data_IF_235973083552
#
_entry.id   IF_235973083552
#
_cell.length_a   1.000
_cell.length_b   1.000
_cell.length_c   1.000
_cell.angle_alpha   90.00
_cell.angle_beta   90.00
_cell.angle_gamma   90.00
#
_symmetry.space_group_name_H-M   'P 1'
#
loop_
_entity.id
_entity.type
_entity.pdbx_description
1 polymer ?
#
# COMPACT_ATOMS: atom_id res chain seq x y z
N UNK A 1 -9.95 10.65 -35.08
CA UNK A 1 -9.48 11.22 -34.21
C UNK A 1 -9.80 10.32 -33.16
N UNK A 2 -8.37 10.31 -32.15
CA UNK A 2 -8.73 9.34 -30.94
C UNK A 2 -9.60 10.13 -30.08
N UNK A 3 -10.19 9.79 -29.24
CA UNK A 3 -11.21 10.22 -28.40
C UNK A 3 -10.22 11.53 -27.20
N UNK A 4 -10.36 12.09 -26.85
CA UNK A 4 -10.14 13.19 -25.66
C UNK A 4 -10.67 12.19 -24.37
N UNK A 5 -9.27 11.52 -24.30
CA UNK A 5 -9.06 11.18 -22.89
C UNK A 5 -8.70 11.51 -21.94
N UNK A 6 -9.98 12.15 -21.55
CA UNK A 6 -9.76 12.86 -20.29
C UNK A 6 -9.07 12.46 -19.06
N UNK A 7 -8.31 12.36 -18.58
CA UNK A 7 -7.75 11.65 -17.69
C UNK A 7 -8.08 11.96 -16.21
N UNK A 8 -9.40 11.52 -16.01
CA UNK A 8 -9.84 11.56 -14.39
C UNK A 8 -10.11 10.04 -13.96
N UNK A 9 -10.41 10.59 -12.47
CA UNK A 9 -10.71 9.64 -11.37
C UNK A 9 -12.35 9.26 -11.52
N UNK A 10 -12.44 7.53 -11.91
CA UNK A 10 -13.49 7.32 -11.93
C UNK A 10 -14.28 6.40 -10.79
N UNK A 11 -15.32 6.00 -10.46
CA UNK A 11 -15.75 5.51 -9.56
C UNK A 11 -15.39 4.16 -9.70
N UNK A 12 -14.81 3.39 -8.02
CA UNK A 12 -14.47 1.94 -8.14
C UNK A 12 -15.73 1.56 -7.26
N UNK A 13 -16.58 0.99 -8.11
CA UNK A 13 -17.78 0.46 -7.87
C UNK A 13 -17.43 -0.81 -6.70
N UNK A 14 -18.16 -0.71 -5.61
CA UNK A 14 -18.15 -1.61 -4.33
C UNK A 14 -16.95 -1.71 -3.52
N UNK A 15 -15.96 -0.87 -3.54
CA UNK A 15 -14.97 -0.11 -2.70
C UNK A 15 -15.20 0.85 -1.91
N UNK A 16 -14.98 1.18 -0.94
CA UNK A 16 -15.05 2.56 0.13
C UNK A 16 -13.82 2.90 0.51
N UNK A 17 -13.08 2.26 1.11
CA UNK A 17 -11.54 2.94 1.64
C UNK A 17 -10.61 2.35 1.22
N UNK A 18 -9.90 1.87 -0.12
CA UNK A 18 -9.27 1.39 -0.89
C UNK A 18 -8.05 2.15 -0.21
N UNK A 19 -7.27 1.35 1.03
CA UNK A 19 -5.39 1.74 0.98
C UNK A 19 -4.30 1.11 0.01
N UNK A 20 -4.61 0.02 -0.87
CA UNK A 20 -3.97 -0.46 -1.53
C UNK A 20 -4.04 -1.28 -2.39
N UNK A 21 -3.55 -1.53 -3.66
CA UNK A 21 -4.33 -2.16 -5.36
C UNK A 21 -2.68 -3.36 -5.44
N UNK A 22 -3.35 -4.57 -6.00
CA UNK A 22 -2.35 -5.48 -6.46
C UNK A 22 -2.50 -6.17 -7.44
N UNK A 23 -2.12 -6.28 -8.60
CA UNK A 23 -2.96 -6.60 -9.86
C UNK A 23 -2.27 -8.39 -9.44
N UNK A 24 -3.04 -9.39 -9.99
CA UNK A 24 -2.64 -10.39 -9.51
C UNK A 24 -2.60 -11.55 -11.23
N UNK A 25 -1.79 -12.64 -11.09
CA UNK A 25 -0.69 -12.86 -11.95
C UNK A 25 -2.43 -13.65 -13.16
N UNK A 26 -3.72 -13.84 -12.64
CA UNK A 26 -4.69 -14.15 -13.30
C UNK A 26 -5.38 -12.50 -13.52
N UNK A 27 -4.85 -11.85 -13.59
CA UNK A 27 -5.25 -10.57 -13.93
C UNK A 27 -6.20 -9.53 -13.40
N UNK A 28 -6.60 -9.92 -12.43
CA UNK A 28 -7.81 -9.64 -11.70
C UNK A 28 -6.82 -8.84 -10.46
N UNK A 29 -7.36 -7.73 -9.78
CA UNK A 29 -6.78 -7.13 -8.67
C UNK A 29 -7.50 -7.36 -7.32
N UNK A 30 -6.25 -7.55 -6.25
CA UNK A 30 -6.35 -7.59 -4.96
C UNK A 30 -6.52 -5.72 -4.45
N UNK A 31 -7.60 -5.87 -3.61
CA UNK A 31 -7.20 -4.16 -3.36
C UNK A 31 -7.35 -4.81 -1.93
N UNK A 32 -7.17 -3.68 -0.75
CA UNK A 32 -7.37 -4.00 0.41
C UNK A 32 -8.08 -2.61 0.94
N UNK A 33 -9.14 -2.95 2.04
CA UNK A 33 -9.68 -1.82 2.51
C UNK A 33 -9.02 -1.54 3.93
N UNK A 34 -9.16 -0.38 4.92
CA UNK A 34 -8.89 -0.22 6.08
C UNK A 34 -9.88 -0.94 7.68
N UNK A 35 -11.28 -0.75 6.89
CA UNK A 35 -12.08 -1.45 7.37
C UNK A 35 -12.18 -3.26 7.86
N UNK A 36 -12.05 -3.58 9.39
CA UNK A 36 -12.14 -5.00 9.48
C UNK A 36 -12.71 -5.62 8.50
N UNK A 37 -14.07 -5.82 8.40
CA UNK A 37 -14.88 -6.27 7.75
C UNK A 37 -15.15 -6.75 6.31
N UNK A 38 -14.10 -6.06 5.96
CA UNK A 38 -14.13 -5.55 4.27
C UNK A 38 -12.64 -5.61 3.80
N UNK A 39 -11.85 -6.08 4.40
CA UNK A 39 -10.16 -5.71 4.38
C UNK A 39 -9.34 -6.59 3.22
N UNK A 40 -10.49 -7.19 2.49
CA UNK A 40 -9.91 -7.68 1.59
C UNK A 40 -11.39 -7.83 0.14
N UNK A 41 -10.81 -7.48 -1.25
CA UNK A 41 -11.60 -7.29 -2.29
C UNK A 41 -10.95 -7.88 -3.43
N UNK A 42 -11.36 -8.78 -4.18
CA UNK A 42 -10.95 -8.64 -5.43
C UNK A 42 -11.84 -8.14 -6.65
N UNK A 43 -10.87 -7.11 -7.26
CA UNK A 43 -11.51 -6.53 -8.73
C UNK A 43 -11.67 -7.05 -10.00
N UNK A 44 -12.21 -7.09 -10.97
CA UNK A 44 -11.77 -7.52 -12.67
C UNK A 44 -12.10 -6.16 -13.28
N UNK A 45 -10.99 -5.69 -13.89
CA UNK A 45 -11.55 -4.17 -14.84
C UNK A 45 -11.21 -5.18 -16.12
N UNK A 46 -12.25 -4.35 -17.26
CA UNK A 46 -12.55 -4.76 -18.43
C UNK A 46 -13.72 -3.83 -19.28
N UNK A 47 -13.34 -3.34 -20.19
CA UNK A 47 -13.78 -2.68 -21.25
C UNK A 47 -13.97 -1.57 -20.31
N UNK A 48 -13.49 -0.85 -19.13
CA UNK A 48 -14.06 0.42 -18.58
C UNK A 48 -14.99 -0.10 -17.05
N UNK A 49 -15.52 -1.75 -17.56
CA UNK A 49 -16.30 -1.89 -16.33
C UNK A 49 -15.30 -2.37 -15.46
N UNK A 50 -16.18 -2.36 -13.53
CA UNK A 50 -15.83 -2.95 -12.47
C UNK A 50 -16.51 -3.65 -12.01
N UNK A 51 -16.36 -4.70 -11.37
CA UNK A 51 -16.76 -5.88 -10.55
C UNK A 51 -16.26 -5.93 -9.44
N UNK A 52 -16.69 -6.15 -8.45
CA UNK A 52 -16.34 -6.73 -6.87
C UNK A 52 -16.76 -8.05 -6.74
N UNK A 53 -15.59 -8.47 -5.63
CA UNK A 53 -16.10 -10.28 -4.79
C UNK A 53 -15.20 -9.74 -3.60
N UNK A 54 -16.05 -9.48 -2.44
CA UNK A 54 -15.38 -9.50 -0.96
C UNK A 54 -14.75 -10.65 -1.36
N UNK A 55 -13.41 -10.70 -0.48
CA UNK A 55 -12.98 -11.95 0.07
C UNK A 55 -13.63 -12.32 1.50
N UNK A 56 -13.87 -13.32 2.42
CA UNK A 56 -14.55 -13.82 3.44
C UNK A 56 -13.59 -15.09 3.87
N UNK A 57 -13.70 -14.70 5.11
CA UNK A 57 -13.47 -16.00 6.16
C UNK A 57 -14.37 -17.40 5.54
N UNK A 58 -13.48 -18.34 4.66
CA UNK A 58 -14.19 -19.62 5.09
C UNK A 58 -15.32 -20.38 6.14
N UNK A 59 -16.31 -20.75 6.22
CA UNK A 59 -17.28 -21.24 7.17
C UNK A 59 -16.78 -22.21 8.76
N UNK A 60 -15.56 -22.82 7.91
CA UNK A 60 -14.75 -24.03 8.72
C UNK A 60 -13.24 -23.48 8.68
N UNK A 61 -13.00 -22.35 9.09
CA UNK A 61 -11.53 -21.58 9.35
C UNK A 61 -11.33 -21.86 10.88
N UNK A 62 -10.86 -22.88 10.87
CA UNK A 62 -10.17 -23.29 12.59
C UNK A 62 -9.08 -23.15 12.53
N UNK A 63 -8.51 -22.30 12.74
CA UNK A 63 -7.03 -21.82 13.08
C UNK A 63 -6.62 -20.44 12.38
N UNK A 64 -7.14 -19.80 11.39
CA UNK A 64 -6.84 -18.64 10.51
C UNK A 64 -7.19 -17.41 11.27
N UNK A 65 -7.70 -17.35 12.49
CA UNK A 65 -8.68 -16.09 13.17
C UNK A 65 -8.14 -15.58 13.14
N UNK A 66 -6.38 -15.44 13.18
CA UNK A 66 -6.03 -13.72 13.42
C UNK A 66 -5.99 -13.10 12.20
N UNK A 67 -6.20 -14.15 11.24
CA UNK A 67 -5.78 -13.38 9.52
C UNK A 67 -7.17 -12.89 9.51
N UNK A 68 -8.10 -13.37 9.92
CA UNK A 68 -9.38 -12.62 9.42
C UNK A 68 -10.02 -11.66 10.20
N UNK A 69 -9.07 -11.11 11.24
CA UNK A 69 -9.65 -9.89 11.90
C UNK A 69 -8.16 -8.95 12.29
N UNK A 70 -7.80 -8.81 10.69
CA UNK A 70 -7.19 -7.79 10.48
C UNK A 70 -8.06 -6.27 10.80
N UNK A 71 -7.03 -5.41 11.05
CA UNK A 71 -7.76 -4.53 11.51
C UNK A 71 -6.76 -2.86 10.40
N UNK A 72 -7.20 -2.20 9.98
CA UNK A 72 -6.30 -1.20 9.33
C UNK A 72 -4.99 -1.62 8.49
N UNK A 73 -5.76 -2.06 7.17
CA UNK A 73 -4.86 -2.96 6.28
C UNK A 73 -4.39 -1.73 5.29
N UNK A 74 -3.34 -1.65 4.84
CA UNK A 74 -2.83 -0.50 4.30
C UNK A 74 -2.15 -0.82 3.01
N UNK A 75 -1.70 -1.69 2.63
CA UNK A 75 -0.94 -2.27 1.41
C UNK A 75 -0.85 -3.74 1.30
N UNK A 76 -0.85 -3.91 0.14
CA UNK A 76 -0.79 -5.40 -0.09
C UNK A 76 0.53 -4.83 -1.46
N UNK A 77 1.21 -5.96 -1.73
CA UNK A 77 2.01 -6.57 -2.86
C UNK A 77 2.07 -8.31 -3.05
N UNK A 78 2.58 -8.13 -4.35
CA UNK A 78 2.81 -9.65 -4.55
C UNK A 78 4.49 -10.36 -5.06
N UNK A 79 5.15 -11.14 -5.04
CA UNK A 79 6.18 -11.94 -5.34
C UNK A 79 5.73 -12.70 -6.41
N UNK A 80 7.12 -12.92 -7.46
CA UNK A 80 6.89 -13.61 -8.49
C UNK A 80 6.04 -15.36 -8.64
N UNK A 81 6.55 -15.34 -7.13
CA UNK A 81 5.60 -16.91 -7.13
C UNK A 81 4.50 -16.79 -6.47
N UNK A 82 3.72 -15.70 -6.69
CA UNK A 82 2.18 -15.51 -6.18
C UNK A 82 2.01 -15.25 -4.74
N UNK A 83 2.63 -14.87 -3.99
CA UNK A 83 2.74 -15.01 -2.38
C UNK A 83 1.92 -13.58 -2.66
N UNK A 84 1.29 -13.54 -1.62
CA UNK A 84 0.75 -12.02 -1.08
C UNK A 84 1.52 -11.69 -0.20
N UNK A 85 1.82 -10.59 0.14
CA UNK A 85 2.04 -10.01 1.44
C UNK A 85 0.74 -8.84 1.59
N UNK A 86 0.84 -8.65 2.46
CA UNK A 86 -0.14 -7.31 3.27
C UNK A 86 0.68 -6.68 4.85
N UNK A 87 0.28 -5.68 4.93
CA UNK A 87 0.31 -5.10 6.16
C UNK A 87 -0.93 -4.10 6.72
N UNK A 88 -0.94 -4.46 8.19
CA UNK A 88 -1.82 -3.23 8.79
C UNK A 88 -1.19 -2.03 8.91
N UNK A 89 -0.95 -0.76 9.74
CA UNK A 89 -0.95 0.11 10.04
C UNK A 89 0.13 0.39 11.04
N UNK A 90 0.36 -0.62 11.74
CA UNK A 90 0.82 -0.91 13.28
C UNK A 90 0.48 0.43 13.91
N UNK A 91 0.01 1.55 13.92
CA UNK A 91 -0.54 2.30 14.30
C UNK A 91 -1.63 2.08 15.52
N UNK A 92 -1.52 2.77 16.45
CA UNK A 92 -2.42 2.92 17.86
C UNK A 92 -4.15 3.42 17.32
N UNK A 93 -5.33 2.95 17.41
CA UNK A 93 -6.34 2.98 17.44
C UNK A 93 -7.15 4.74 17.66
N UNK A 94 -7.86 4.87 16.98
CA UNK A 94 -8.34 6.28 17.42
C UNK A 94 -8.17 6.56 19.06
N UNK A 95 -8.47 5.45 19.93
CA UNK A 95 -8.46 6.17 21.50
C UNK A 95 -7.32 5.78 21.79
N UNK A 96 -5.88 5.71 21.04
CA UNK A 96 -4.65 5.62 21.28
C UNK A 96 -4.12 4.74 21.86
N UNK A 97 -5.13 3.35 21.83
CA UNK A 97 -4.63 2.30 22.32
C UNK A 97 -4.03 1.08 21.60
N UNK A 98 -3.27 0.29 21.65
CA UNK A 98 -2.60 -0.64 20.82
C UNK A 98 -3.63 -1.76 20.52
N UNK A 99 -3.51 -2.44 19.07
CA UNK A 99 -4.48 -3.09 19.22
C UNK A 99 -3.72 -4.21 17.80
N UNK A 100 -3.81 -5.54 18.52
CA UNK A 100 -2.88 -6.33 17.92
C UNK A 100 -3.32 -6.68 16.47
N UNK A 101 -4.39 -6.61 16.19
CA UNK A 101 -5.08 -6.55 14.98
C UNK A 101 -4.62 -5.82 14.04
N UNK A 102 -4.04 -4.54 14.61
CA UNK A 102 -3.30 -3.17 13.26
C UNK A 102 -1.71 -3.54 13.62
N UNK A 103 -0.93 -5.00 13.99
CA UNK A 103 0.25 -5.09 14.32
C UNK A 103 0.52 -6.34 13.60
N UNK A 104 -0.09 -6.43 12.26
CA UNK A 104 0.19 -7.60 11.67
C UNK A 104 0.98 -7.02 10.49
N UNK A 105 2.11 -8.25 9.76
CA UNK A 105 2.32 -8.63 7.97
C UNK A 105 1.37 -10.17 8.34
N UNK A 106 1.06 -9.98 6.53
CA UNK A 106 0.17 -11.86 6.50
C UNK A 106 1.09 -11.82 5.03
N UNK A 107 1.10 -13.15 5.30
CA UNK A 107 1.47 -13.85 3.43
C UNK A 107 0.20 -14.86 3.31
N UNK A 108 -0.53 -14.91 2.05
CA UNK A 108 -1.13 -15.71 1.70
C UNK A 108 -1.30 -15.47 0.06
N UNK A 109 -2.12 -16.64 -0.29
CA UNK A 109 -2.26 -16.77 -2.00
C UNK A 109 -3.70 -16.74 -2.11
N UNK A 110 -3.98 -16.52 -3.49
CA UNK A 110 -5.16 -16.63 -3.77
C UNK A 110 -5.79 -17.94 -4.79
N UNK A 111 -6.41 -18.62 -4.67
CA UNK A 111 -7.32 -19.42 -5.43
C UNK A 111 -8.70 -19.71 -5.87
N UNK A 112 -8.93 -19.23 -7.18
CA UNK A 112 -10.34 -18.73 -7.26
C UNK A 112 -10.46 -17.32 -6.43
N UNK A 113 -11.68 -17.54 -5.56
CA UNK A 113 -12.00 -16.44 -4.69
C UNK A 113 -11.94 -16.69 -3.23
N UNK A 114 -10.85 -17.89 -3.39
CA UNK A 114 -10.49 -17.77 -2.01
C UNK A 114 -8.73 -18.13 -1.44
N UNK A 115 -8.80 -17.25 -0.53
CA UNK A 115 -7.44 -17.04 0.51
C UNK A 115 -7.11 -18.57 0.83
N UNK A 116 -5.94 -18.95 0.49
CA UNK A 116 -5.14 -20.01 0.62
C UNK A 116 -3.93 -19.74 1.35
N UNK A 117 -3.40 -20.63 2.19
CA UNK A 117 -2.03 -21.20 3.04
C UNK A 117 -1.88 -19.13 3.93
N UNK A 118 -3.23 -18.98 4.51
CA UNK A 118 -2.51 -17.44 5.40
C UNK A 118 -1.90 -17.57 6.06
N UNK A 119 -0.49 -16.98 6.56
CA UNK A 119 0.34 -16.67 7.62
C UNK A 119 0.38 -15.41 8.63
N UNK A 120 0.39 -15.15 9.81
CA UNK A 120 0.39 -13.74 10.18
C UNK A 120 1.79 -14.17 11.57
N UNK A 121 2.33 -12.61 11.28
CA UNK A 121 3.79 -12.52 12.05
C UNK A 121 3.40 -10.83 12.67
N UNK A 122 3.33 -11.20 13.75
CA UNK A 122 2.81 -9.74 15.04
C UNK A 122 3.92 -8.98 15.58
N UNK A 123 5.22 -9.66 15.05
CA UNK A 123 6.48 -9.27 15.89
C UNK A 123 7.00 -8.12 15.06
N UNK A 124 6.41 -7.87 14.01
CA UNK A 124 7.35 -6.87 12.91
C UNK A 124 7.61 -5.25 13.81
N UNK A 125 6.56 -4.15 14.43
CA UNK A 125 6.80 -3.45 15.19
C UNK A 125 7.78 -3.63 16.03
N UNK A 126 7.91 -4.50 17.07
CA UNK A 126 9.01 -4.46 17.82
C UNK A 126 10.30 -4.76 17.37
N UNK A 127 10.23 -5.46 16.13
CA UNK A 127 11.58 -5.79 15.43
C UNK A 127 12.20 -4.60 14.52
N UNK A 128 11.40 -3.63 13.83
CA UNK A 128 11.20 -2.66 13.61
C UNK A 128 12.02 -1.48 14.55
N UNK A 129 11.80 -1.51 15.84
CA UNK A 129 11.71 -0.52 17.37
C UNK A 129 13.10 -1.36 17.72
N UNK A 130 13.18 -2.51 17.25
CA UNK A 130 14.90 -2.50 18.06
C UNK A 130 15.89 -2.76 16.46
N UNK A 131 15.24 -2.64 15.95
CA UNK A 131 16.50 -2.16 14.46
C UNK A 131 16.92 -0.65 14.50
N UNK A 132 16.02 0.22 14.71
CA UNK A 132 15.48 1.64 14.42
C UNK A 132 15.19 2.53 15.79
N UNK A 133 15.73 2.44 16.81
CA UNK A 133 15.30 2.70 18.04
C UNK A 133 15.00 4.18 18.35
N UNK A 134 15.73 4.84 17.20
CA UNK A 134 14.72 6.40 16.99
C UNK A 134 12.73 6.47 16.68
N UNK A 135 12.42 5.18 16.06
CA UNK A 135 10.91 4.86 15.87
C UNK A 135 10.10 4.78 17.25
N UNK A 136 10.87 4.28 18.47
CA UNK A 136 10.40 4.15 19.61
C UNK A 136 9.43 5.18 19.88
N UNK A 137 9.97 6.43 19.82
CA UNK A 137 8.99 7.90 20.78
C UNK A 137 7.91 7.93 19.76
N UNK A 138 8.02 7.60 18.37
CA UNK A 138 6.38 8.02 17.83
C UNK A 138 5.80 6.59 17.86
N UNK A 139 6.35 4.99 17.72
CA UNK A 139 5.19 4.52 18.16
C UNK A 139 4.22 4.84 19.98
N UNK A 140 4.84 5.32 20.69
CA UNK A 140 4.47 5.50 21.78
C UNK A 140 3.32 6.96 21.65
N UNK A 141 3.30 7.42 20.88
CA UNK A 141 2.20 8.96 20.28
C UNK A 141 0.98 8.31 20.00
N UNK A 142 -0.11 8.80 21.22
CA UNK A 142 -1.56 8.09 21.04
C UNK A 142 -2.41 9.13 20.41
N UNK A 143 -1.86 9.97 19.76
CA UNK A 143 -3.01 10.90 18.49
C UNK A 143 -2.22 10.62 17.90
N UNK A 144 -2.12 9.36 17.07
CA UNK A 144 -1.85 9.24 15.42
C UNK A 144 -1.79 10.01 14.51
N UNK A 145 -2.90 10.50 14.17
CA UNK A 145 -3.51 11.32 12.78
C UNK A 145 -3.45 12.42 13.11
N UNK A 146 -2.87 13.23 14.50
CA UNK A 146 -3.16 14.50 14.41
C UNK A 146 -1.42 15.14 15.25
N UNK A 147 -0.81 14.00 15.66
CA UNK A 147 0.91 14.13 16.19
C UNK A 147 1.69 13.84 15.82
N UNK A 148 1.52 13.05 14.50
CA UNK A 148 2.31 11.85 13.33
C UNK A 148 2.85 11.21 14.48
N UNK A 149 2.34 9.97 14.90
CA UNK A 149 2.47 9.00 15.43
C UNK A 149 3.24 7.65 14.57
N UNK A 150 3.81 6.84 14.30
CA UNK A 150 4.31 5.73 13.47
C UNK A 150 3.00 5.48 12.96
N UNK A 151 3.05 4.98 11.44
CA UNK A 151 1.97 4.80 11.10
C UNK A 151 2.54 4.12 9.85
N UNK A 152 2.57 2.87 8.91
CA UNK A 152 2.88 2.41 8.25
C UNK A 152 1.37 2.40 6.94
N UNK A 153 2.18 2.69 5.61
CA UNK A 153 0.89 2.64 4.36
C UNK A 153 1.45 2.15 3.28
N UNK A 154 2.65 1.57 3.20
CA UNK A 154 2.97 1.01 1.97
C UNK A 154 3.88 0.05 1.82
N UNK A 155 4.12 -1.10 1.67
CA UNK A 155 4.38 -2.10 1.41
C UNK A 155 4.64 -3.13 -0.15
N UNK A 156 6.03 -2.66 -0.23
CA UNK A 156 6.52 -3.15 -1.93
C UNK A 156 7.48 -3.96 -2.17
N UNK A 157 7.49 -5.47 -2.99
CA UNK A 157 8.32 -6.14 -2.82
C UNK A 157 9.63 -5.43 -3.30
N UNK A 158 10.71 -5.37 -3.46
CA UNK A 158 11.98 -4.86 -3.81
C UNK A 158 12.02 -5.48 -5.86
N UNK A 159 12.57 -4.35 -6.73
CA UNK A 159 12.86 -4.99 -7.67
C UNK A 159 13.44 -6.59 -8.04
N UNK A 160 14.31 -6.76 -7.40
CA UNK A 160 15.38 -7.99 -7.21
C UNK A 160 14.45 -9.12 -6.55
N UNK A 161 13.26 -9.07 -5.80
CA UNK A 161 12.24 -9.60 -4.91
C UNK A 161 12.79 -10.17 -3.64
N UNK A 162 14.19 -10.23 -3.44
CA UNK A 162 14.69 -10.47 -2.01
C UNK A 162 14.53 -9.79 -0.68
N UNK A 163 13.45 -8.58 -0.80
CA UNK A 163 13.16 -7.73 0.38
C UNK A 163 12.11 -7.38 0.09
N UNK A 164 11.30 -7.33 0.92
CA UNK A 164 10.41 -5.90 1.53
C UNK A 164 10.46 -4.76 1.95
N UNK A 165 10.12 -3.81 0.92
CA UNK A 165 9.96 -2.74 1.61
C UNK A 165 9.40 -2.17 2.45
N UNK A 166 8.99 -1.48 3.54
CA UNK A 166 8.13 -0.61 4.31
C UNK A 166 8.23 1.14 3.78
N UNK A 167 7.05 1.51 3.82
CA UNK A 167 6.99 3.12 3.97
C UNK A 167 5.93 3.29 4.68
N UNK A 168 6.44 4.76 5.44
CA UNK A 168 5.77 5.16 6.24
C UNK A 168 4.95 6.68 6.49
N UNK A 169 3.73 6.60 6.40
CA UNK A 169 3.58 7.99 6.48
C UNK A 169 4.03 8.62 7.31
N UNK A 170 4.11 8.46 8.77
CA UNK A 170 4.64 8.46 9.89
C UNK A 170 5.37 7.62 10.42
N UNK A 171 6.69 8.45 11.20
CA UNK A 171 7.16 9.87 11.32
C UNK A 171 7.98 10.01 9.93
N UNK A 172 8.35 11.22 9.73
CA UNK A 172 9.52 12.20 9.02
C UNK A 172 10.80 11.66 9.71
N UNK A 173 11.77 11.61 9.38
CA UNK A 173 13.14 11.96 9.65
C UNK A 173 13.59 13.14 9.28
N UNK A 174 14.15 14.38 9.72
CA UNK A 174 14.58 15.24 9.39
C UNK A 174 13.30 15.77 8.23
N UNK A 175 12.49 15.85 8.33
CA UNK A 175 10.80 16.72 7.04
C UNK A 175 11.11 15.76 6.09
N UNK A 176 12.12 14.44 5.75
CA UNK A 176 12.26 13.44 4.88
C UNK A 176 11.29 11.75 5.03
N UNK A 177 10.54 11.42 4.49
CA UNK A 177 9.96 10.13 3.96
C UNK A 177 10.75 8.78 4.68
N UNK A 178 10.26 7.83 5.59
CA UNK A 178 11.50 6.27 5.75
C UNK A 178 10.44 5.87 4.48
N UNK A 179 11.91 5.05 4.53
CA UNK A 179 11.55 3.49 3.91
C UNK A 179 12.19 2.68 4.57
N UNK A 180 12.17 1.40 5.16
CA UNK A 180 12.79 0.31 6.29
C UNK A 180 12.51 -0.67 5.27
N UNK A 181 13.17 -1.88 5.29
CA UNK A 181 13.40 -3.18 4.46
C UNK A 181 13.52 -4.02 5.99
N UNK A 182 12.55 -5.22 5.05
CA UNK A 182 12.95 -6.67 5.88
C UNK A 182 13.07 -7.54 4.66
N UNK A 183 14.87 -8.12 5.54
CA UNK A 183 15.83 -8.67 4.43
C UNK A 183 14.94 -10.60 4.13
N UNK A 184 14.77 -10.91 4.76
CA UNK A 184 14.47 -12.57 4.44
C UNK A 184 12.90 -12.30 4.58
N UNK A 185 11.93 -11.48 3.52
CA UNK A 185 10.16 -11.96 3.72
C UNK A 185 9.92 -13.57 3.64
N UNK A 186 10.58 -14.34 2.72
CA UNK A 186 10.20 -15.73 2.59
C UNK A 186 10.76 -16.32 3.74
N UNK A 187 11.64 -16.33 4.61
CA UNK A 187 12.49 -17.32 5.66
C UNK A 187 11.15 -16.81 7.03
N UNK A 188 10.99 -15.66 6.91
CA UNK A 188 9.41 -15.40 8.05
C UNK A 188 8.83 -16.44 7.97
N UNK A 189 8.19 -16.55 7.01
CA UNK A 189 6.94 -17.34 6.50
C UNK A 189 6.86 -19.17 6.35
N UNK A 190 8.25 -19.47 5.58
CA UNK A 190 8.60 -20.60 5.44
C UNK A 190 9.37 -21.47 6.60
N UNK A 191 10.46 -20.71 7.30
CA UNK A 191 10.90 -21.28 8.41
C UNK A 191 10.54 -20.65 9.59
N UNK A 192 9.99 -19.57 9.67
CA UNK A 192 8.96 -19.28 11.09
C UNK A 192 10.37 -18.89 11.52
N UNK A 193 11.30 -17.59 11.12
CA UNK A 193 12.28 -16.58 11.23
C UNK A 193 11.62 -15.71 11.91
N UNK A 194 12.60 -14.65 12.77
CA UNK A 194 12.19 -13.68 12.90
C UNK A 194 12.42 -12.44 11.86
N UNK A 195 11.74 -11.63 11.04
CA UNK A 195 12.13 -10.27 10.71
C UNK A 195 13.15 -10.11 10.68
N UNK A 196 14.32 -10.00 9.93
CA UNK A 196 15.29 -9.13 10.03
C UNK A 196 15.01 -7.91 9.11
N UNK A 197 15.36 -6.97 10.01
CA UNK A 197 14.93 -5.65 9.24
C UNK A 197 16.89 -5.36 9.12
N UNK A 198 16.48 -4.64 8.04
CA UNK A 198 18.07 -3.94 7.14
C UNK A 198 17.97 -3.24 8.27
N UNK A 199 19.97 -2.68 8.27
CA UNK A 199 20.37 -1.60 9.58
C UNK A 199 20.31 -0.59 8.79
N UNK A 200 19.62 0.05 7.62
CA UNK A 200 19.76 1.51 7.91
C UNK A 200 17.75 1.64 7.13
N UNK A 201 17.50 2.99 7.16
CA UNK A 201 16.62 3.68 6.93
C UNK A 201 16.93 4.32 5.76
N UNK A 202 16.34 4.30 4.22
CA UNK A 202 16.17 5.02 3.27
C UNK A 202 15.50 5.90 3.69
N UNK A 203 15.79 7.03 3.35
CA UNK A 203 15.17 8.68 3.55
C UNK A 203 14.67 9.16 2.11
N UNK A 204 13.33 9.49 1.85
CA UNK A 204 12.79 10.50 0.93
C UNK A 204 12.42 11.87 0.80
N UNK A 205 13.15 12.85 0.23
CA UNK A 205 12.45 13.95 -0.22
C UNK A 205 11.58 14.06 -0.56
N UNK A 206 10.03 14.17 -0.10
CA UNK A 206 8.81 14.17 -0.69
C UNK A 206 7.77 15.41 -0.33
N UNK A 207 8.67 16.52 -0.10
CA UNK A 207 8.26 17.56 0.29
C UNK A 207 8.01 17.91 1.48
N UNK A 208 8.25 17.26 2.83
CA UNK A 208 7.53 17.00 3.85
C UNK A 208 6.27 16.26 3.97
N UNK A 209 6.09 15.61 2.60
CA UNK A 209 4.90 14.62 2.85
C UNK A 209 5.36 13.20 3.46
N UNK A 210 4.41 12.00 4.09
CA UNK A 210 4.95 11.11 4.09
C UNK A 210 4.54 10.01 2.67
N UNK A 211 4.90 8.67 2.87
CA UNK A 211 4.47 7.30 1.56
C UNK A 211 3.28 7.32 1.97
N UNK A 212 2.24 7.11 1.36
CA UNK A 212 0.62 6.81 1.07
C UNK A 212 0.50 5.25 0.70
N UNK A 213 1.54 5.40 -0.54
CA UNK A 213 1.72 3.91 -1.50
C UNK A 213 2.70 4.46 -2.26
N UNK A 214 3.37 2.75 -2.23
CA UNK A 214 4.50 2.61 -2.96
C UNK A 214 4.57 1.27 -4.17
N UNK A 215 4.82 1.42 -5.44
CA UNK A 215 5.09 0.27 -6.01
C UNK A 215 5.87 0.29 -7.16
N UNK A 216 6.39 -1.09 -7.39
CA UNK A 216 7.78 -1.02 -8.35
C UNK A 216 7.58 -1.26 -9.66
N UNK A 217 7.50 -0.38 -10.86
CA UNK A 217 7.06 0.01 -11.57
C UNK A 217 8.16 -0.53 -12.93
N UNK A 218 7.80 -2.05 -13.80
CA UNK A 218 9.05 -2.19 -14.10
C UNK A 218 9.28 -1.33 -15.71
N UNK A 219 8.20 -0.58 -16.60
CA UNK A 219 8.47 0.20 -17.24
C UNK A 219 9.08 1.43 -17.11
N UNK A 220 8.84 1.96 -15.90
CA UNK A 220 9.83 3.19 -15.33
C UNK A 220 11.30 2.55 -14.82
N UNK A 221 11.62 1.64 -14.41
CA UNK A 221 12.84 0.60 -14.00
C UNK A 221 12.89 1.66 -12.58
N UNK A 222 11.82 1.84 -12.06
CA UNK A 222 11.72 2.45 -11.11
C UNK A 222 10.42 2.16 -10.05
N UNK A 223 10.33 3.09 -8.56
CA UNK A 223 9.07 3.13 -7.92
C UNK A 223 8.35 4.35 -8.21
N UNK A 224 6.82 3.83 -8.16
CA UNK A 224 6.38 5.10 -7.91
C UNK A 224 5.76 5.34 -6.66
N UNK A 225 5.43 6.36 -5.96
CA UNK A 225 5.35 6.71 -4.58
C UNK A 225 4.25 7.76 -4.39
N UNK A 226 3.08 7.36 -3.98
CA UNK A 226 2.42 8.20 -3.87
C UNK A 226 2.46 8.75 -2.39
N UNK A 227 2.82 10.46 -1.98
CA UNK A 227 2.73 10.92 -0.91
C UNK A 227 2.00 12.08 -0.77
N UNK A 228 1.62 12.04 0.76
CA UNK A 228 0.71 12.83 1.23
C UNK A 228 0.81 13.10 2.58
N UNK A 229 -0.20 14.10 3.35
CA UNK A 229 -0.17 14.76 4.87
C UNK A 229 0.21 13.92 5.90
N UNK A 230 1.47 14.00 6.54
CA UNK A 230 1.76 13.22 7.56
C UNK A 230 0.92 13.17 8.49
N UNK A 231 0.18 14.40 8.92
CA UNK A 231 -0.65 14.43 10.27
C UNK A 231 -2.09 15.40 9.50
N UNK A 232 -3.33 15.34 10.08
CA UNK A 232 -4.35 16.10 9.48
C UNK A 232 -4.35 17.72 8.76
N UNK A 233 -3.17 17.81 7.97
CA UNK A 233 -2.40 19.05 7.55
C UNK A 233 -2.96 19.14 5.78
N UNK A 234 -3.36 20.11 5.18
CA UNK A 234 -4.25 20.14 4.10
C UNK A 234 -2.97 20.48 3.39
N UNK A 235 -2.44 19.19 2.94
CA UNK A 235 -1.39 19.44 1.59
C UNK A 235 -1.64 18.59 0.60
N UNK A 236 -1.02 19.16 -0.45
CA UNK A 236 -1.19 18.01 -1.74
C UNK A 236 -1.09 16.61 -1.94
N UNK A 237 -1.99 15.95 -1.52
CA UNK A 237 -1.05 14.10 -2.45
C UNK A 237 -0.37 14.57 -3.75
N UNK A 238 0.82 13.94 -3.84
CA UNK A 238 1.56 14.25 -5.04
C UNK A 238 1.73 12.49 -5.17
N UNK A 239 2.47 12.30 -6.57
CA UNK A 239 3.25 11.72 -7.31
C UNK A 239 4.61 11.40 -7.66
N UNK A 240 5.36 10.66 -7.33
CA UNK A 240 6.86 10.66 -7.62
C UNK A 240 7.28 9.41 -7.74
N UNK A 241 8.17 9.69 -8.52
CA UNK A 241 9.64 8.64 -9.16
C UNK A 241 10.35 8.55 -8.58
N UNK A 242 10.84 7.11 -7.75
CA UNK A 242 12.25 6.84 -7.44
C UNK A 242 13.06 6.16 -8.14
N UNK A 243 14.11 5.92 -8.33
CA UNK A 243 14.49 4.73 -9.01
C UNK A 243 15.06 3.70 -8.08
N UNK A 244 14.97 3.68 -6.68
CA UNK A 244 15.62 2.80 -5.62
C UNK A 244 16.60 2.89 -5.07
N UNK A 245 17.61 3.81 -5.55
CA UNK A 245 18.68 3.89 -4.47
C UNK A 245 18.49 4.71 -3.58
N UNK A 246 19.15 4.67 -2.98
CA UNK A 246 19.64 5.12 -0.89
C UNK A 246 19.56 6.31 -1.26
N UNK A 247 20.48 6.80 -2.45
CA UNK A 247 21.08 8.11 -2.56
C UNK A 247 20.27 8.91 -3.72
N UNK A 248 19.32 8.12 -4.35
CA UNK A 248 18.94 8.85 -5.57
C UNK A 248 17.87 9.67 -5.20
N UNK A 249 17.49 11.05 -5.91
CA UNK A 249 16.36 11.73 -5.53
C UNK A 249 15.40 11.54 -5.99
N UNK A 250 13.95 11.74 -5.12
CA UNK A 250 12.93 11.32 -5.65
C UNK A 250 12.47 12.28 -7.04
N UNK A 251 11.89 11.91 -7.82
CA UNK A 251 11.49 12.68 -8.72
C UNK A 251 10.18 13.41 -9.46
N UNK A 252 9.21 14.63 -8.86
CA UNK A 252 7.87 14.67 -8.95
C UNK A 252 7.74 14.49 -10.33
N UNK A 253 6.13 13.56 -10.34
CA UNK A 253 5.56 13.41 -11.24
C UNK A 253 4.08 14.04 -11.35
N UNK A 254 3.80 14.50 -12.82
CA UNK A 254 2.63 15.22 -13.46
C UNK A 254 2.04 14.36 -14.63
N UNK A 255 0.58 14.29 -14.83
CA UNK A 255 0.09 14.19 -15.85
C UNK A 255 -0.91 15.13 -16.53
N UNK A 256 -0.96 15.19 -17.47
CA UNK A 256 -1.49 16.55 -18.39
C UNK A 256 -3.14 16.10 -18.16
N UNK A 257 -3.47 17.28 -17.98
CA UNK A 257 -4.94 17.48 -17.75
C UNK A 257 -5.49 16.67 -16.65
N UNK A 258 -4.63 16.23 -15.72
CA UNK A 258 -5.14 16.22 -13.98
C UNK A 258 -4.71 16.80 -13.17
N UNK A 259 -5.48 17.60 -12.45
CA UNK A 259 -5.59 18.49 -11.25
C UNK A 259 -5.28 18.10 -10.11
N UNK A 260 -4.58 16.97 -9.87
CA UNK A 260 -4.17 16.45 -8.86
C UNK A 260 -4.31 15.07 -8.51
N UNK A 261 -3.87 14.75 -7.07
CA UNK A 261 -3.89 12.79 -7.21
C UNK A 261 -4.44 13.04 -5.38
N UNK A 262 -5.85 13.53 -4.88
CA UNK A 262 -6.08 14.29 -3.91
C UNK A 262 -6.79 12.64 -3.47
N UNK A 263 -6.64 12.17 -2.67
CA UNK A 263 -6.57 10.96 -1.80
C UNK A 263 -6.04 9.58 -2.15
N UNK A 264 -5.23 9.75 -3.27
CA UNK A 264 -4.49 8.63 -3.41
C UNK A 264 -3.53 7.82 -2.85
N UNK A 265 -3.63 6.70 -2.94
CA UNK A 265 -3.00 5.77 -1.79
C UNK A 265 -2.64 4.41 -2.46
N UNK A 266 -3.30 3.83 -3.00
CA UNK A 266 -2.70 2.22 -3.50
C UNK A 266 -2.68 2.69 -5.23
N UNK A 267 -1.30 2.37 -5.33
CA UNK A 267 -0.59 2.43 -6.63
C UNK A 267 -0.09 1.18 -7.33
N UNK A 268 -0.52 0.40 -8.23
CA UNK A 268 0.14 -0.99 -9.42
C UNK A 268 0.63 -0.46 -10.70
N UNK A 269 1.67 -1.07 -11.14
CA UNK A 269 1.55 -1.83 -12.31
C UNK A 269 0.75 -2.85 -12.85
N UNK A 270 0.37 -2.34 -14.34
CA UNK A 270 -1.12 -3.69 -14.49
C UNK A 270 -1.14 -3.81 -16.41
N UNK A 271 -1.75 -4.78 -16.26
CA UNK A 271 -2.09 -4.96 -17.66
C UNK A 271 -3.59 -4.83 -17.88
N UNK A 272 -3.87 -3.59 -18.36
CA UNK A 272 -5.83 -3.80 -18.88
C UNK A 272 -5.97 -4.09 -19.94
N UNK A 273 -6.91 -5.26 -20.72
CA UNK A 273 -6.98 -5.35 -22.04
C UNK A 273 -5.75 -5.44 -23.06
N UNK A 274 -5.11 -6.13 -22.54
CA UNK A 274 -3.79 -6.08 -23.14
C UNK A 274 -3.09 -5.05 -23.07
N UNK A 275 -3.16 -3.95 -22.33
CA UNK A 275 -2.14 -2.73 -22.35
C UNK A 275 -1.18 -2.60 -20.84
N UNK A 276 0.05 -1.92 -20.64
CA UNK A 276 0.80 -1.69 -19.75
C UNK A 276 0.08 -0.31 -19.69
N UNK A 277 -0.33 -0.44 -18.44
CA UNK A 277 -0.95 0.51 -17.57
C UNK A 277 -0.31 1.18 -16.14
N UNK A 278 -0.85 1.80 -15.58
CA UNK A 278 -0.47 1.82 -14.08
C UNK A 278 -1.83 2.40 -13.20
N UNK A 279 -2.60 1.62 -12.27
CA UNK A 279 -3.92 1.97 -11.62
C UNK A 279 -3.44 2.44 -10.22
N UNK A 280 -4.20 3.70 -10.17
CA UNK A 280 -4.25 4.41 -8.87
C UNK A 280 -5.83 4.73 -8.31
N UNK A 281 -5.47 3.78 -6.82
CA UNK A 281 -7.30 4.01 -6.13
C UNK A 281 -6.90 5.08 -4.91
N UNK A 282 -7.88 5.99 -4.50
CA UNK A 282 -8.51 7.21 -4.02
C UNK A 282 -8.88 6.57 -2.78
N UNK A 283 -8.85 7.12 -1.05
CA UNK A 283 -9.26 6.58 -0.19
C UNK A 283 -10.37 8.09 -0.17
N UNK A 284 -11.35 8.47 -1.20
CA UNK A 284 -12.07 9.51 -0.86
C UNK A 284 -13.44 8.84 -1.29
N UNK A 285 -14.32 7.39 -0.86
CA UNK A 285 -15.25 6.59 -0.37
C UNK A 285 -15.74 6.72 0.78
N UNK A 286 -16.89 6.36 1.12
CA UNK A 286 -17.58 6.19 2.17
C UNK A 286 -18.86 5.41 2.51
N UNK A 287 -18.68 4.43 2.98
CA UNK A 287 -19.74 3.28 2.95
C UNK A 287 -20.66 3.43 3.85
N UNK A 288 -20.92 4.26 5.27
CA UNK A 288 -22.08 5.60 5.46
C UNK A 288 -22.73 6.43 4.33
N UNK A 289 -21.94 6.19 3.60
CA UNK A 289 -22.68 7.71 2.64
C UNK A 289 -22.72 6.95 1.20
N UNK A 290 -22.85 5.45 1.12
CA UNK A 290 -22.78 5.05 -0.13
C UNK A 290 -21.81 5.35 -1.24
N UNK A 291 -20.83 6.14 -1.16
CA UNK A 291 -20.42 6.77 -1.99
C UNK A 291 -18.82 6.07 -2.69
N UNK A 292 -18.96 5.43 -3.74
CA UNK A 292 -17.57 4.74 -3.54
C UNK A 292 -16.37 5.79 -3.89
N UNK A 293 -15.16 4.58 -3.57
CA UNK A 293 -13.98 5.34 -3.89
C UNK A 293 -13.94 5.04 -5.95
N UNK A 294 -12.45 5.81 -5.75
CA UNK A 294 -12.45 6.35 -7.11
C UNK A 294 -11.05 5.71 -7.68
N UNK A 295 -10.81 5.10 -8.87
CA UNK A 295 -9.47 4.52 -9.39
C UNK A 295 -8.95 5.52 -10.61
N UNK A 296 -7.98 5.48 -10.94
CA UNK A 296 -7.57 6.03 -12.53
C UNK A 296 -6.50 5.38 -13.01
N UNK A 297 -6.38 5.28 -14.46
CA UNK A 297 -5.63 4.14 -15.30
C UNK A 297 -4.84 5.26 -15.72
N UNK A 298 -3.86 4.88 -16.13
CA UNK A 298 -2.39 5.67 -16.77
C UNK A 298 -1.71 4.92 -17.93
N UNK A 299 -1.64 5.40 -18.97
CA UNK A 299 -0.22 4.53 -19.43
C UNK A 299 1.12 5.46 -18.85
N UNK A 300 2.01 4.67 -19.10
CA UNK A 300 3.26 4.89 -18.98
C UNK A 300 3.79 6.25 -19.35
N UNK A 301 3.45 6.32 -20.83
CA UNK A 301 3.60 7.45 -21.24
C UNK A 301 3.33 9.00 -20.69
N UNK A 302 2.19 9.02 -20.33
CA UNK A 302 0.69 10.24 -20.13
C UNK A 302 2.09 10.95 -18.68
N UNK A 303 3.15 9.67 -18.28
CA UNK A 303 3.69 10.50 -16.82
C UNK A 303 4.81 11.59 -17.35
N UNK A 304 4.86 12.06 -16.72
CA UNK A 304 5.65 13.09 -16.75
C UNK A 304 6.43 13.40 -15.88
N UNK A 305 7.85 12.58 -15.74
CA UNK A 305 8.67 12.72 -14.52
C UNK A 305 9.69 14.42 -14.86
N UNK A 306 9.82 14.92 -13.88
CA UNK A 306 10.49 16.03 -13.55
C UNK A 306 11.95 15.40 -13.87
N UNK A 307 12.85 16.91 -13.84
CA UNK A 307 14.14 16.07 -14.63
C UNK A 307 15.13 16.35 -13.32
#
# INVERSE_FOLDING_TARGET
>A
MPPNDITTFQPLTGVYEPSGIQQLADGRFLVVEDEEKHALGLLRITGGQVSHTALRAPFWSWGDGDFWKLDDLEAVTADRAGNIYAITSHSRDSDGDERKSRERLVRFRIEGDSVIDPKVVGSLKRDLIAAHPELAAYAAIREVKSEGGLNIEALEMSADQRRLLIGFRSPLLGERAIIASIENPGAIFDANEQPRIGATLTTLDLGGNGIRGMSWVPSLAGYLVVAGPVARERVEFQLWFWAGGSQDRPRRVSVAGLSGFEHAEGVSPAIIDGRQCIIIVSDDGSRDEDRFARFLILQPEQLRIAD
#
